data_IF_750450097343
#
_entry.id   IF_750450097343
#
_cell.length_a   1.000
_cell.length_b   1.000
_cell.length_c   1.000
_cell.angle_alpha   90.00
_cell.angle_beta   90.00
_cell.angle_gamma   90.00
#
_symmetry.space_group_name_H-M   'P 1'
#
loop_
_entity.id
_entity.type
_entity.pdbx_description
1 polymer ?
#
# COMPACT_ATOMS: atom_id res chain seq x y z
N UNK A 1 -9.95 -12.87 -27.65
CA UNK A 1 -9.94 -11.60 -26.46
C UNK A 1 -8.98 -12.47 -25.56
N UNK A 2 -7.46 -11.68 -26.00
CA UNK A 2 -6.40 -12.15 -25.24
C UNK A 2 -6.25 -12.07 -23.66
N UNK A 3 -6.47 -12.63 -23.14
CA UNK A 3 -6.09 -12.64 -21.75
C UNK A 3 -4.45 -12.12 -21.39
N UNK A 4 -4.51 -11.33 -21.32
CA UNK A 4 -2.74 -10.27 -21.66
C UNK A 4 -3.29 -10.99 -19.67
N UNK A 5 -2.09 -12.27 -19.47
CA UNK A 5 -1.69 -12.57 -18.91
C UNK A 5 -0.36 -11.89 -18.10
N UNK A 6 -1.02 -10.39 -17.66
CA UNK A 6 0.37 -9.62 -16.79
C UNK A 6 1.19 -10.57 -16.48
N UNK A 7 2.71 -10.88 -16.40
CA UNK A 7 3.64 -10.81 -15.87
C UNK A 7 3.71 -10.01 -14.48
N UNK A 8 2.93 -9.99 -13.22
CA UNK A 8 3.59 -9.16 -11.97
C UNK A 8 4.76 -8.80 -12.01
N UNK A 9 5.98 -8.24 -12.71
CA UNK A 9 6.84 -7.48 -12.73
C UNK A 9 6.73 -6.95 -11.56
N UNK A 10 7.63 -7.01 -10.52
CA UNK A 10 7.41 -6.26 -9.05
C UNK A 10 8.49 -4.43 -8.90
N UNK A 11 8.94 -4.41 -10.44
CA UNK A 11 9.78 -3.24 -10.71
C UNK A 11 9.04 -2.48 -11.86
N UNK A 12 7.86 -2.53 -12.52
CA UNK A 12 7.13 -2.16 -13.57
C UNK A 12 6.86 -0.14 -13.15
N UNK A 13 7.74 0.61 -13.69
CA UNK A 13 7.84 2.08 -13.13
C UNK A 13 6.67 3.02 -13.61
N UNK A 14 5.37 2.08 -14.28
CA UNK A 14 4.04 2.88 -14.84
C UNK A 14 3.05 1.94 -14.25
N UNK A 15 3.49 1.32 -12.87
CA UNK A 15 2.72 0.63 -12.29
C UNK A 15 2.26 1.60 -10.86
N UNK A 16 0.69 1.87 -11.06
CA UNK A 16 -0.05 2.83 -10.27
C UNK A 16 -0.44 2.41 -9.25
N UNK A 17 -0.58 0.98 -9.00
CA UNK A 17 -0.80 0.21 -7.05
C UNK A 17 -0.31 -1.06 -7.96
N UNK A 18 0.88 -1.16 -6.09
CA UNK A 18 0.68 -2.88 -6.18
C UNK A 18 0.30 -3.15 -5.26
N UNK A 19 -0.33 -4.47 -5.46
CA UNK A 19 -1.50 -5.26 -4.71
C UNK A 19 -0.26 -6.80 -4.29
N UNK A 20 -0.09 -6.80 -2.88
CA UNK A 20 0.57 -8.11 -2.61
C UNK A 20 0.38 -8.08 -0.99
N UNK A 21 -0.91 -8.68 -1.32
CA UNK A 21 -1.05 -9.09 0.59
C UNK A 21 -0.71 -9.72 1.61
N UNK A 22 0.22 -9.54 2.67
CA UNK A 22 0.73 -10.15 3.62
C UNK A 22 2.13 -10.25 3.35
N UNK A 23 2.91 -9.50 1.66
CA UNK A 23 3.94 -9.05 1.41
C UNK A 23 4.56 -8.18 2.20
N UNK A 24 5.91 -7.74 1.18
CA UNK A 24 6.50 -6.38 1.81
C UNK A 24 6.09 -5.21 1.59
N UNK A 25 6.04 -4.21 1.44
CA UNK A 25 6.45 -2.79 0.74
C UNK A 25 7.49 -2.48 -0.22
N UNK A 26 7.71 -2.06 -0.78
CA UNK A 26 8.87 -1.55 -1.46
C UNK A 26 8.91 -0.05 -1.10
N UNK A 27 9.97 0.01 -0.50
CA UNK A 27 10.44 1.57 0.08
C UNK A 27 11.07 2.07 -1.14
N UNK A 28 11.18 3.16 -1.20
CA UNK A 28 12.50 3.96 -2.22
C UNK A 28 13.75 4.40 -0.85
N UNK A 29 13.74 4.44 -0.33
CA UNK A 29 14.78 4.51 0.91
C UNK A 29 14.57 3.57 2.40
N UNK A 30 15.49 3.46 3.24
CA UNK A 30 15.48 3.22 4.31
C UNK A 30 14.40 3.19 5.27
N UNK A 31 13.60 4.34 5.58
CA UNK A 31 12.97 4.92 6.47
C UNK A 31 11.77 4.23 6.22
N UNK A 32 12.12 2.78 7.01
CA UNK A 32 10.74 1.85 7.04
C UNK A 32 9.99 1.88 8.32
N UNK A 33 8.64 2.39 8.42
CA UNK A 33 8.04 2.59 9.67
C UNK A 33 7.47 0.87 10.33
N UNK A 34 8.66 0.31 10.70
CA UNK A 34 8.67 -0.67 11.37
C UNK A 34 7.89 -1.09 13.08
N UNK A 35 8.39 0.55 13.62
CA UNK A 35 8.05 0.34 14.75
C UNK A 35 6.48 1.43 14.88
N UNK A 36 5.95 2.16 13.46
CA UNK A 36 4.93 3.07 13.63
C UNK A 36 3.30 2.50 13.56
N UNK A 37 3.35 1.13 12.84
CA UNK A 37 2.14 0.59 12.12
C UNK A 37 1.59 -0.05 13.79
N UNK A 38 -0.02 0.51 13.98
CA UNK A 38 -0.90 0.11 14.93
C UNK A 38 -1.21 -1.32 14.91
N UNK A 39 -1.85 -1.98 15.62
CA UNK A 39 -2.40 -2.45 15.94
C UNK A 39 -4.18 -2.40 15.34
N UNK A 40 -4.25 -3.79 15.18
CA UNK A 40 -6.36 -3.51 14.75
C UNK A 40 -6.96 -3.13 16.00
N UNK A 41 -7.46 -1.71 15.96
CA UNK A 41 -8.61 -1.35 16.89
C UNK A 41 -9.65 -1.98 17.52
N UNK A 42 -10.14 -3.23 16.66
CA UNK A 42 -11.27 -4.01 16.95
C UNK A 42 -10.93 -5.26 16.76
N UNK A 43 -9.98 -5.65 16.91
CA UNK A 43 -9.63 -7.35 17.47
C UNK A 43 -7.93 -7.55 18.02
N UNK A 44 -7.41 -6.08 17.36
CA UNK A 44 -5.68 -6.13 18.60
C UNK A 44 -5.30 -7.29 17.81
N UNK A 45 -5.37 -7.40 16.30
CA UNK A 45 -4.09 -8.06 15.54
C UNK A 45 -3.91 -7.07 14.84
N UNK A 46 -1.94 -7.51 14.54
CA UNK A 46 -1.36 -6.79 13.77
C UNK A 46 -1.98 -6.26 12.59
N UNK A 47 -2.07 -5.37 11.90
CA UNK A 47 -2.10 -4.91 10.63
C UNK A 47 -0.66 -5.58 9.88
N UNK A 48 -1.18 -5.92 8.74
CA UNK A 48 -0.61 -6.29 7.52
C UNK A 48 -0.08 -5.72 6.27
N UNK A 49 0.89 -5.41 5.75
CA UNK A 49 0.19 -4.96 4.51
C UNK A 49 -0.25 -5.83 3.28
N UNK A 50 -1.39 -4.71 2.59
CA UNK A 50 -1.67 -4.96 1.57
C UNK A 50 -1.87 -5.16 0.08
N UNK A 51 -1.70 -3.30 -0.15
CA UNK A 51 -1.10 -2.90 -1.11
C UNK A 51 -0.55 -1.45 -1.14
N UNK A 52 0.56 -1.31 -2.25
CA UNK A 52 1.01 0.37 -2.12
C UNK A 52 -0.02 1.13 -3.39
N UNK A 53 0.39 2.38 -3.02
CA UNK A 53 0.29 3.10 -3.84
C UNK A 53 1.65 3.90 -4.55
N UNK A 54 1.67 3.86 -5.48
CA UNK A 54 3.45 3.89 -6.61
C UNK A 54 3.50 5.45 -6.98
N UNK A 55 4.11 6.84 -7.32
CA UNK A 55 4.58 7.85 -7.17
C UNK A 55 3.57 8.17 -8.84
N UNK A 56 3.72 6.59 -9.89
CA UNK A 56 3.37 7.13 -11.35
C UNK A 56 1.72 7.36 -11.02
N UNK A 57 1.15 7.18 -9.90
CA UNK A 57 0.02 7.33 -9.43
C UNK A 57 -0.44 9.27 -9.64
N UNK A 58 0.05 9.81 -9.51
CA UNK A 58 0.41 11.20 -9.13
C UNK A 58 0.44 11.69 -10.93
N UNK A 59 1.08 11.21 -11.23
CA UNK A 59 1.54 11.81 -12.73
C UNK A 59 0.36 11.42 -13.60
N UNK A 60 -0.28 9.74 -13.75
CA UNK A 60 -1.49 9.51 -14.12
C UNK A 60 -3.08 10.06 -13.55
N UNK A 61 -3.28 11.03 -12.57
CA UNK A 61 -4.20 11.46 -11.83
C UNK A 61 -3.69 13.04 -11.73
N UNK A 62 -2.63 13.68 -12.69
CA UNK A 62 -2.35 15.17 -12.44
C UNK A 62 -2.40 15.53 -11.44
N UNK A 63 -1.62 15.30 -10.26
CA UNK A 63 -2.07 16.09 -8.94
C UNK A 63 -0.79 16.74 -8.52
N UNK A 64 -1.28 18.03 -7.92
CA UNK A 64 0.03 19.00 -7.61
C UNK A 64 0.72 18.90 -6.28
N UNK A 65 0.66 17.18 -5.93
CA UNK A 65 1.62 16.78 -5.05
C UNK A 65 2.86 15.82 -5.42
N UNK A 66 3.56 15.79 -4.74
CA UNK A 66 5.13 14.55 -4.67
C UNK A 66 4.95 13.92 -3.50
N UNK A 67 4.70 12.54 -3.97
CA UNK A 67 4.70 11.48 -2.51
C UNK A 67 5.87 10.28 -3.26
N UNK A 68 6.68 9.78 -2.08
CA UNK A 68 7.51 8.37 -2.78
C UNK A 68 6.61 7.47 -3.11
N UNK A 69 5.92 6.23 -2.15
CA UNK A 69 4.87 5.74 -1.74
C UNK A 69 4.27 5.24 -0.69
N UNK A 70 2.76 5.11 -1.10
CA UNK A 70 2.00 4.97 0.01
C UNK A 70 1.75 3.83 0.22
N UNK A 71 1.96 2.91 1.69
CA UNK A 71 1.88 1.62 1.97
C UNK A 71 0.68 1.83 2.74
N UNK A 72 -0.50 0.70 2.28
CA UNK A 72 -1.97 0.41 2.93
C UNK A 72 -1.78 -0.89 3.88
N UNK A 73 -1.89 -0.66 5.10
CA UNK A 73 -1.88 -1.96 6.29
C UNK A 73 -3.63 -2.37 6.54
N UNK A 74 -4.09 -3.47 6.19
CA UNK A 74 -5.24 -3.69 6.84
C UNK A 74 -5.01 -5.01 8.23
N UNK A 75 -6.13 -4.75 8.36
CA UNK A 75 -6.61 -6.37 9.84
C UNK A 75 -6.61 -7.76 8.79
N UNK A 76 -5.50 -8.45 8.86
CA UNK A 76 -5.52 -9.71 8.15
C UNK A 76 -6.87 -10.48 8.61
N UNK A 77 -8.10 -10.52 9.36
CA UNK A 77 -9.11 -11.35 9.18
C UNK A 77 -10.25 -10.90 8.61
N UNK A 78 -10.19 -9.47 8.26
CA UNK A 78 -11.26 -8.62 8.24
C UNK A 78 -12.18 -8.62 9.40
N UNK A 79 -11.93 -8.46 10.68
CA UNK A 79 -12.85 -8.46 11.48
C UNK A 79 -13.88 -7.85 11.95
N UNK A 80 -13.80 -6.38 10.57
CA UNK A 80 -14.69 -6.01 10.99
C UNK A 80 -15.38 -5.76 9.23
N UNK A 81 -16.46 -6.42 9.35
CA UNK A 81 -16.79 -6.17 7.39
C UNK A 81 -18.31 -5.32 7.33
N UNK A 82 -18.52 -4.89 8.31
CA UNK A 82 -20.16 -4.35 8.33
C UNK A 82 -19.93 -2.66 8.79
N UNK A 83 -18.55 -2.72 9.31
CA UNK A 83 -18.17 -0.96 9.62
C UNK A 83 -17.13 -0.53 9.04
N UNK A 84 -16.88 0.45 8.51
CA UNK A 84 -15.94 1.31 8.40
C UNK A 84 -15.10 1.45 9.22
N UNK A 85 -13.49 0.79 9.17
CA UNK A 85 -12.40 0.87 10.14
C UNK A 85 -11.61 1.56 9.35
N UNK A 86 -10.98 2.65 10.53
CA UNK A 86 -9.52 3.33 10.08
C UNK A 86 -9.11 2.12 9.50
N UNK A 87 -7.98 2.63 8.46
CA UNK A 87 -7.23 1.57 8.06
C UNK A 87 -6.05 2.30 8.32
N UNK A 88 -4.54 1.52 8.24
CA UNK A 88 -3.45 2.69 8.37
C UNK A 88 -2.75 2.92 7.32
N UNK A 89 -2.67 4.19 6.36
CA UNK A 89 -1.47 4.46 5.48
C UNK A 89 -0.52 5.40 5.95
N UNK A 90 0.73 4.42 5.59
CA UNK A 90 2.32 5.45 5.58
C UNK A 90 2.47 5.57 4.13
N UNK A 91 2.64 7.23 4.45
CA UNK A 91 3.10 8.07 3.03
C UNK A 91 4.51 7.98 3.30
N UNK A 92 5.41 7.56 2.49
CA UNK A 92 6.56 8.32 2.43
C UNK A 92 6.58 9.33 1.58
N UNK A 93 7.17 10.32 2.04
CA UNK A 93 7.83 11.63 1.34
C UNK A 93 8.74 11.53 0.04
N UNK A 94 8.20 11.92 -0.90
CA UNK A 94 9.16 11.68 -2.38
C UNK A 94 9.75 13.18 -2.33
N UNK A 95 11.50 13.08 -2.88
CA UNK A 95 12.26 13.72 -2.84
C UNK A 95 11.69 14.44 -3.69
#
# INVERSE_FOLDING_TARGET
MTLVRSRRNTRDARQCVRYDFLGAPLWMTDSVPRDCIPDCAACGARLVFEMQLMPHLITALRLPMSWGTIAVYVCPTSCRRDELVDEFAFVQAGY
#
